data_IF_894193636500
#
_entry.id   IF_894193636500
#
_cell.length_a   1.000
_cell.length_b   1.000
_cell.length_c   1.000
_cell.angle_alpha   90.00
_cell.angle_beta   90.00
_cell.angle_gamma   90.00
#
_symmetry.space_group_name_H-M   'P 1'
#
loop_
_entity.id
_entity.type
_entity.pdbx_description
1 polymer ?
#
# COMPACT_ATOMS: atom_id res chain seq x y z
N UNK A 1 -32.95 -13.62 12.54
CA UNK A 1 -31.88 -12.28 13.60
C UNK A 1 -30.73 -13.04 13.26
N UNK A 2 -29.75 -12.31 12.40
CA UNK A 2 -28.20 -12.26 12.48
C UNK A 2 -27.64 -11.69 13.45
N UNK A 3 -27.11 -12.39 14.36
CA UNK A 3 -26.52 -12.13 15.58
C UNK A 3 -25.07 -11.27 15.21
N UNK A 4 -24.57 -9.92 15.11
CA UNK A 4 -23.36 -9.72 15.19
C UNK A 4 -22.54 -10.05 15.77
N UNK A 5 -21.70 -10.96 15.63
CA UNK A 5 -20.92 -11.00 16.57
C UNK A 5 -19.62 -9.81 16.57
N UNK A 6 -19.91 -9.24 18.00
CA UNK A 6 -18.63 -8.44 18.18
C UNK A 6 -17.44 -9.03 18.27
N UNK A 7 -16.36 -8.80 17.14
CA UNK A 7 -15.29 -9.61 17.42
C UNK A 7 -13.95 -8.51 18.61
N UNK A 8 -13.35 -9.00 19.41
CA UNK A 8 -13.04 -8.05 20.38
C UNK A 8 -11.66 -7.73 19.60
N UNK A 9 -11.32 -6.10 20.35
CA UNK A 9 -10.79 -5.67 19.69
C UNK A 9 -8.91 -6.14 20.01
N UNK A 10 -8.68 -7.25 20.75
CA UNK A 10 -7.56 -8.20 20.54
C UNK A 10 -7.87 -9.34 19.73
N UNK A 11 -8.34 -9.49 18.97
CA UNK A 11 -8.34 -10.51 18.01
C UNK A 11 -8.15 -9.92 16.59
N UNK A 12 -9.10 -8.86 16.22
CA UNK A 12 -8.49 -7.70 15.38
C UNK A 12 -7.27 -7.70 15.35
N UNK A 13 -6.77 -7.14 16.31
CA UNK A 13 -5.35 -6.29 16.46
C UNK A 13 -4.03 -7.99 16.40
N UNK A 14 -4.39 -9.05 16.82
CA UNK A 14 -3.54 -10.20 16.34
C UNK A 14 -3.70 -10.22 14.98
N UNK A 15 -4.85 -10.80 14.42
CA UNK A 15 -5.25 -11.17 12.81
C UNK A 15 -4.45 -10.00 12.06
N UNK A 16 -4.25 -8.48 12.27
CA UNK A 16 -3.84 -7.75 11.73
C UNK A 16 -2.20 -7.92 11.81
N UNK A 17 -2.15 -8.08 12.97
CA UNK A 17 -0.38 -8.26 13.33
C UNK A 17 0.09 -10.00 12.58
N UNK A 18 -0.76 -10.69 12.40
CA UNK A 18 -0.22 -11.58 12.16
C UNK A 18 -0.50 -11.47 9.88
N UNK A 19 -1.64 -10.97 9.67
CA UNK A 19 -1.29 -10.66 8.22
C UNK A 19 -0.20 -9.35 7.91
N UNK A 20 -0.04 -8.83 8.85
CA UNK A 20 1.31 -7.78 8.66
C UNK A 20 2.66 -9.05 8.69
N UNK A 21 2.56 -9.49 9.56
CA UNK A 21 4.40 -10.23 9.26
C UNK A 21 4.55 -11.04 8.38
N UNK A 22 3.00 -11.87 7.64
CA UNK A 22 2.80 -12.76 6.36
C UNK A 22 3.34 -11.52 5.28
N UNK A 23 2.49 -10.59 5.01
CA UNK A 23 2.88 -9.43 4.14
C UNK A 23 4.51 -9.03 4.12
N UNK A 24 4.73 -8.60 4.93
CA UNK A 24 6.47 -8.11 5.53
C UNK A 24 7.31 -9.04 4.82
N UNK A 25 6.83 -10.83 5.33
CA UNK A 25 7.80 -12.19 4.96
C UNK A 25 7.41 -11.97 3.26
N UNK A 26 6.92 -11.43 2.97
CA UNK A 26 6.18 -11.84 1.12
C UNK A 26 6.98 -10.78 0.81
N UNK A 27 7.26 -9.52 1.05
CA UNK A 27 8.03 -8.02 0.78
C UNK A 27 9.12 -8.55 0.21
N UNK A 28 9.84 -9.43 1.67
CA UNK A 28 11.41 -9.37 1.73
C UNK A 28 11.70 -10.88 1.11
N UNK A 29 10.50 -11.64 0.43
CA UNK A 29 10.86 -12.80 -0.38
C UNK A 29 10.28 -13.07 -1.54
N UNK A 30 10.44 -11.17 -2.12
CA UNK A 30 9.23 -10.86 -3.52
C UNK A 30 9.92 -11.63 -4.41
N UNK A 31 8.97 -12.35 -5.04
CA UNK A 31 9.57 -13.62 -6.62
C UNK A 31 9.78 -12.03 -7.61
N UNK A 32 10.49 -12.87 -8.26
CA UNK A 32 10.65 -12.13 -9.31
C UNK A 32 9.94 -11.47 -10.46
N UNK A 33 9.62 -11.06 -10.91
CA UNK A 33 9.15 -10.10 -11.53
C UNK A 33 7.42 -9.48 -10.94
N UNK A 34 7.47 -9.61 -9.81
CA UNK A 34 6.16 -8.68 -8.62
C UNK A 34 6.83 -6.96 -8.38
N UNK A 35 6.38 -6.20 -8.83
CA UNK A 35 6.49 -4.66 -8.47
C UNK A 35 6.12 -4.60 -6.94
N UNK A 36 6.67 -4.21 -6.57
CA UNK A 36 6.72 -4.09 -5.26
C UNK A 36 5.54 -2.67 -4.76
N UNK A 37 5.45 -1.84 -5.54
CA UNK A 37 4.52 -0.65 -5.64
C UNK A 37 2.76 -0.89 -6.10
N UNK A 38 3.03 -2.15 -7.02
CA UNK A 38 1.63 -2.71 -7.67
C UNK A 38 1.15 -3.47 -6.18
N UNK A 39 2.08 -4.46 -5.41
CA UNK A 39 1.46 -5.12 -3.96
C UNK A 39 1.19 -4.23 -2.91
N UNK A 40 1.93 -3.23 -2.48
CA UNK A 40 1.26 -2.56 -1.83
C UNK A 40 0.12 -1.60 -2.09
N UNK A 41 -0.19 -1.49 -3.27
CA UNK A 41 -1.58 -1.15 -3.93
C UNK A 41 -2.76 -2.16 -3.93
N UNK A 42 -2.40 -3.27 -4.25
CA UNK A 42 -2.93 -4.29 -3.71
C UNK A 42 -3.07 -4.67 -2.60
N UNK A 43 -2.59 -4.80 -1.70
CA UNK A 43 -2.70 -4.94 -0.23
C UNK A 43 -3.64 -3.51 0.47
N UNK A 44 -3.20 -2.34 -0.20
CA UNK A 44 -3.98 -1.31 0.50
C UNK A 44 -5.46 -1.02 -0.40
N UNK A 45 -5.97 -1.66 -1.54
CA UNK A 45 -7.14 -2.06 -1.83
C UNK A 45 -8.02 -3.44 -0.76
N UNK A 46 -7.36 -4.17 -0.41
CA UNK A 46 -7.79 -5.33 0.02
C UNK A 46 -7.83 -4.81 2.12
N UNK A 47 -7.48 -3.71 2.70
CA UNK A 47 -7.35 -3.14 3.80
C UNK A 47 -8.53 -2.09 3.64
N UNK A 48 -8.79 -1.42 2.93
CA UNK A 48 -9.77 -0.49 2.33
C UNK A 48 -11.07 -1.17 2.25
N UNK A 49 -11.54 -2.32 1.51
CA UNK A 49 -12.40 -3.27 1.37
C UNK A 49 -13.02 -3.78 2.82
N UNK A 50 -12.28 -3.57 3.74
CA UNK A 50 -12.23 -4.19 5.14
C UNK A 50 -12.71 -3.26 6.04
N UNK A 51 -12.45 -1.41 5.85
CA UNK A 51 -12.99 -1.13 6.69
C UNK A 51 -14.14 -0.79 6.72
N UNK A 52 -14.89 -0.47 8.23
CA UNK A 52 -16.20 -0.44 8.63
C UNK A 52 -16.57 1.25 8.04
N UNK A 53 -15.75 2.31 7.86
CA UNK A 53 -16.23 3.48 7.20
C UNK A 53 -16.74 4.62 8.36
N UNK A 54 -16.61 4.24 9.68
CA UNK A 54 -16.66 5.07 10.55
C UNK A 54 -15.99 6.72 10.91
N UNK A 55 -14.54 6.00 10.43
CA UNK A 55 -13.69 7.24 10.49
C UNK A 55 -13.41 7.92 9.56
N UNK A 56 -12.81 9.19 8.98
CA UNK A 56 -12.84 9.94 7.50
C UNK A 56 -11.81 9.36 7.62
N UNK A 57 -9.79 9.17 8.45
CA UNK A 57 -9.07 8.69 7.98
C UNK A 57 -8.71 7.26 7.15
N UNK A 58 -10.21 6.48 7.73
CA UNK A 58 -10.18 5.10 6.53
C UNK A 58 -10.91 5.01 5.61
N UNK A 59 -12.25 6.17 6.00
CA UNK A 59 -13.68 6.58 4.55
C UNK A 59 -12.79 7.20 3.35
N UNK A 60 -12.01 8.02 3.80
CA UNK A 60 -11.52 8.95 2.43
C UNK A 60 -9.67 8.94 2.55
N UNK A 61 -9.02 8.74 3.82
CA UNK A 61 -7.31 8.75 3.71
C UNK A 61 -7.38 7.45 2.73
N UNK A 62 -7.60 6.27 2.86
CA UNK A 62 -7.18 5.48 2.24
C UNK A 62 -7.55 5.56 0.79
N UNK A 63 -8.67 5.86 0.17
CA UNK A 63 -9.10 6.20 -0.78
C UNK A 63 -8.41 7.12 -1.63
N UNK A 64 -7.33 8.03 -1.20
CA UNK A 64 -6.84 9.11 -1.65
C UNK A 64 -5.08 8.93 -1.49
N UNK A 65 -4.63 7.37 -0.74
CA UNK A 65 -3.74 7.02 -0.72
C UNK A 65 -3.54 5.72 -1.94
N UNK A 66 -4.57 5.35 -2.00
CA UNK A 66 -5.05 4.00 -3.39
C UNK A 66 -4.40 5.41 -4.72
N UNK A 67 -5.27 6.60 -4.72
CA UNK A 67 -5.37 7.35 -6.14
C UNK A 67 -3.99 7.79 -6.27
N UNK A 68 -3.16 8.11 -5.27
CA UNK A 68 -1.88 8.69 -5.28
C UNK A 68 -0.86 7.26 -5.50
N UNK A 69 -1.26 6.45 -5.05
CA UNK A 69 -0.28 4.34 -5.74
C UNK A 69 -0.71 4.52 -7.00
N UNK A 70 -1.76 5.05 -7.98
CA UNK A 70 -2.41 4.08 -9.37
C UNK A 70 -1.44 5.38 -10.05
N UNK A 71 -1.48 6.90 -9.22
CA UNK A 71 -0.85 7.48 -10.05
C UNK A 71 0.86 7.25 -10.36
N UNK A 72 1.20 7.04 -9.47
CA UNK A 72 2.91 6.42 -9.60
C UNK A 72 3.01 5.05 -10.40
N UNK A 73 2.15 4.28 -10.62
CA UNK A 73 1.80 3.40 -11.32
C UNK A 73 1.40 3.59 -13.15
N UNK A 74 0.91 4.82 -13.27
CA UNK A 74 0.46 5.01 -14.29
C UNK A 74 1.30 6.25 -14.75
N UNK A 75 2.49 6.45 -14.01
CA UNK A 75 3.81 7.40 -14.61
C UNK A 75 2.64 8.67 -14.95
N UNK A 76 2.09 9.02 -13.77
CA UNK A 76 1.58 10.28 -13.65
C UNK A 76 2.12 11.18 -12.55
N UNK A 77 2.69 10.09 -11.82
CA UNK A 77 3.23 11.10 -10.25
C UNK A 77 4.95 11.65 -10.15
N UNK A 78 5.03 12.47 -9.90
CA UNK A 78 6.07 13.60 -9.65
C UNK A 78 6.86 13.49 -8.18
N UNK A 79 7.75 13.79 -8.21
CA UNK A 79 8.21 13.86 -6.49
C UNK A 79 7.83 14.54 -5.34
N UNK A 80 7.00 15.52 -5.73
CA UNK A 80 5.93 15.95 -4.84
C UNK A 80 4.16 15.06 -4.61
N UNK A 81 4.03 14.38 -5.27
CA UNK A 81 3.72 13.20 -5.15
C UNK A 81 3.99 12.16 -4.15
N UNK A 82 5.06 11.56 -4.14
CA UNK A 82 5.87 10.89 -2.89
C UNK A 82 5.76 11.40 -1.28
N UNK A 83 6.24 12.54 -1.80
CA UNK A 83 5.81 13.58 -0.69
C UNK A 83 4.48 13.50 0.10
N UNK A 84 3.69 13.66 -0.54
CA UNK A 84 1.97 13.60 -0.53
C UNK A 84 1.67 12.25 0.27
N UNK A 85 2.14 11.13 -0.42
CA UNK A 85 1.72 9.77 -0.08
C UNK A 85 2.39 9.99 1.44
N UNK A 86 3.67 10.19 1.89
CA UNK A 86 4.22 9.94 2.81
C UNK A 86 3.69 10.40 3.91
N UNK A 87 3.52 11.86 3.61
CA UNK A 87 2.14 12.91 4.64
C UNK A 87 0.65 12.33 4.83
N UNK A 88 0.32 11.89 3.49
CA UNK A 88 -0.93 11.40 4.20
C UNK A 88 -1.14 10.11 4.80
N UNK A 89 0.26 9.41 4.54
CA UNK A 89 0.09 7.82 5.20
C UNK A 89 0.01 8.20 6.76
N UNK A 90 1.44 9.35 7.08
CA UNK A 90 1.64 9.96 8.28
C UNK A 90 -0.10 10.10 9.44
N UNK A 91 -0.81 11.16 8.07
CA UNK A 91 -1.94 12.00 9.16
C UNK A 91 -2.53 10.21 9.19
N UNK A 92 -2.91 9.61 8.40
CA UNK A 92 -3.48 7.75 8.66
C UNK A 92 -3.50 7.48 9.80
N UNK A 93 -2.03 6.97 9.80
CA UNK A 93 -1.81 6.72 10.84
C UNK A 93 -1.77 7.03 12.33
N UNK A 94 -1.66 8.28 12.67
CA UNK A 94 -1.82 9.33 13.85
C UNK A 94 -3.02 9.71 14.34
N UNK A 95 -4.36 9.47 13.15
CA UNK A 95 -5.82 9.93 12.92
C UNK A 95 -6.68 8.48 13.03
N UNK A 96 -5.93 7.44 12.71
CA UNK A 96 -7.41 5.98 12.53
C UNK A 96 -7.50 5.64 13.99
N UNK A 97 -8.80 5.19 14.18
CA UNK A 97 -9.77 4.59 15.37
C UNK A 97 -8.67 3.17 15.70
N UNK A 98 -9.03 2.77 14.53
CA UNK A 98 -8.61 1.28 14.87
C UNK A 98 -6.99 0.95 14.05
N UNK A 99 -6.90 -0.61 14.11
CA UNK A 99 -5.66 -1.32 13.75
C UNK A 99 -6.12 -1.04 12.26
N UNK A 100 -6.69 -1.36 11.33
CA UNK A 100 -6.95 -1.01 10.00
C UNK A 100 -6.54 -0.61 9.63
N UNK A 101 -6.97 1.11 9.72
CA UNK A 101 -6.62 2.06 9.44
C UNK A 101 -4.76 2.58 9.66
N UNK A 102 -4.43 2.61 10.95
CA UNK A 102 -3.55 2.97 11.30
C UNK A 102 -2.28 1.51 10.46
N UNK A 103 -2.43 0.54 10.59
CA UNK A 103 -1.55 -0.57 10.09
C UNK A 103 -1.62 -0.54 8.41
N UNK A 104 -2.86 -0.38 8.01
CA UNK A 104 -2.15 -0.22 6.32
C UNK A 104 -2.10 0.75 5.89
N UNK A 105 -1.57 2.25 6.59
CA UNK A 105 -0.54 3.46 6.48
C UNK A 105 0.57 3.06 6.85
N UNK A 106 0.95 2.48 7.71
CA UNK A 106 2.08 1.94 8.40
C UNK A 106 2.63 1.11 7.23
N UNK A 107 2.02 0.17 6.49
CA UNK A 107 2.58 -0.63 5.51
C UNK A 107 2.71 0.14 4.29
N UNK A 108 2.08 1.42 3.86
CA UNK A 108 2.77 2.49 3.03
C UNK A 108 3.97 3.11 3.61
N UNK A 109 4.32 3.52 4.46
CA UNK A 109 5.13 4.31 4.78
C UNK A 109 6.34 2.97 4.39
N UNK A 110 6.33 1.86 5.35
CA UNK A 110 7.46 0.64 5.62
C UNK A 110 7.73 0.55 3.88
N UNK A 111 6.89 0.40 3.08
CA UNK A 111 7.08 0.17 1.62
C UNK A 111 7.89 1.42 1.26
N UNK A 112 7.66 2.47 1.28
CA UNK A 112 8.08 3.83 0.55
C UNK A 112 10.11 3.68 1.48
N UNK A 113 10.14 3.43 2.35
CA UNK A 113 11.70 3.09 3.18
C UNK A 113 12.06 2.20 2.45
N UNK A 114 11.53 0.83 2.49
CA UNK A 114 12.04 -0.09 2.13
C UNK A 114 12.44 -0.64 0.16
N UNK A 115 11.47 -0.25 -0.47
CA UNK A 115 11.76 0.13 -2.04
C UNK A 115 11.68 1.89 -2.37
N UNK A 116 12.12 2.89 -1.78
CA UNK A 116 12.74 4.05 -2.31
C UNK A 116 13.09 4.28 -3.51
N UNK A 117 13.72 3.42 -4.11
CA UNK A 117 14.53 3.65 -5.30
C UNK A 117 13.59 3.05 -6.39
N UNK A 118 12.69 2.15 -6.07
CA UNK A 118 12.07 1.56 -7.21
C UNK A 118 10.29 2.73 -7.45
N UNK A 119 10.21 3.49 -6.29
CA UNK A 119 9.08 4.55 -6.89
C UNK A 119 9.72 5.67 -7.35
N UNK A 120 11.33 5.81 -7.11
CA UNK A 120 11.94 7.00 -7.40
C UNK A 120 12.10 6.64 -8.95
N UNK A 121 12.35 5.54 -9.27
CA UNK A 121 12.56 4.54 -10.77
C UNK A 121 10.88 5.27 -11.49
N UNK A 122 10.11 4.46 -11.09
CA UNK A 122 8.52 4.67 -11.36
C UNK A 122 8.49 6.69 -11.66
N UNK A 123 8.71 7.18 -11.11
CA UNK A 123 8.26 8.37 -11.39
C UNK A 123 9.34 9.56 -12.17
N UNK A 124 11.00 9.09 -12.07
CA UNK A 124 11.70 9.44 -13.02
C UNK A 124 11.65 8.87 -14.35
N UNK A 125 12.26 7.63 -14.22
CA UNK A 125 12.46 6.36 -15.69
C UNK A 125 11.50 6.08 -16.13
N UNK A 126 10.29 6.13 -15.50
CA UNK A 126 9.29 5.50 -16.23
C UNK A 126 9.17 3.90 -16.27
N UNK A 127 10.20 3.24 -15.51
CA UNK A 127 10.56 1.88 -15.40
C UNK A 127 10.81 1.34 -13.68
N UNK A 128 10.42 -0.08 -13.84
CA UNK A 128 10.22 -0.89 -12.95
C UNK A 128 11.73 -1.53 -12.67
N UNK A 129 12.32 -1.53 -11.92
CA UNK A 129 13.85 -1.94 -11.58
C UNK A 129 13.49 -3.49 -11.09
N UNK A 130 12.30 -3.93 -10.04
CA UNK A 130 11.88 -5.08 -9.79
C UNK A 130 12.93 -5.97 -9.98
N UNK A 131 12.59 -7.27 -9.90
CA UNK A 131 13.37 -8.65 -10.02
C UNK A 131 13.82 -8.91 -11.28
N UNK A 132 13.73 -8.10 -11.93
CA UNK A 132 14.17 -8.28 -13.49
C UNK A 132 15.68 -8.06 -13.60
N UNK A 133 16.20 -8.31 -14.67
CA UNK A 133 17.76 -8.21 -14.92
C UNK A 133 18.16 -7.34 -15.31
N UNK A 134 17.09 -6.40 -16.49
CA UNK A 134 16.89 -5.17 -16.94
C UNK A 134 15.63 -4.36 -16.71
N UNK A 135 15.54 -3.15 -16.20
CA UNK A 135 14.57 -2.50 -15.70
C UNK A 135 13.25 -2.46 -17.44
N UNK A 136 12.21 -2.50 -16.55
CA UNK A 136 10.78 -2.73 -18.31
C UNK A 136 10.31 -1.29 -18.17
N UNK A 137 9.64 -1.04 -19.15
CA UNK A 137 8.38 0.14 -18.73
C UNK A 137 7.66 -0.20 -18.08
N UNK A 138 6.64 0.37 -17.44
CA UNK A 138 5.87 0.54 -16.35
C UNK A 138 4.62 0.53 -16.91
N UNK A 139 4.04 1.21 -17.99
CA UNK A 139 2.52 0.90 -18.48
C UNK A 139 2.57 -0.05 -19.96
N UNK A 140 3.75 -0.62 -19.96
CA UNK A 140 3.46 -1.44 -21.45
C UNK A 140 3.76 -3.08 -21.56
N UNK A 141 5.22 -2.73 -20.84
CA UNK A 141 5.48 -4.23 -20.52
C UNK A 141 5.51 -4.71 -18.86
N UNK A 142 4.56 -4.05 -18.08
CA UNK A 142 4.86 -4.30 -16.79
C UNK A 142 3.71 -5.55 -16.48
N UNK A 143 4.03 -7.18 -16.22
CA UNK A 143 3.03 -8.07 -15.97
C UNK A 143 2.02 -7.60 -15.01
N UNK A 144 2.01 -6.86 -13.95
CA UNK A 144 1.20 -6.02 -13.22
C UNK A 144 -0.31 -5.38 -14.17
N UNK A 145 0.15 -5.12 -15.10
CA UNK A 145 -0.32 -4.41 -16.38
C UNK A 145 -1.54 -5.24 -17.40
N UNK A 146 -0.95 -6.03 -17.39
CA UNK A 146 -1.23 -7.33 -18.62
C UNK A 146 -2.33 -8.39 -18.14
#
# INVERSE_FOLDING_TARGET
MSRLSVVSADKVNSTTEQLMKEFTQRIVANPPGVCPVDMQLAFLKVCHAQTCGKCVPCRIGLGQLEDLLEKVLNNEATMDTLKLIEQTAENIKNSADCAIGFESARMVLAGLEGFKEDYISHITEHRCLGSFEQPIPCVTLCPAHV
#
